data_IF_052788507365
#
_entry.id   IF_052788507365
#
_cell.length_a   1.000
_cell.length_b   1.000
_cell.length_c   1.000
_cell.angle_alpha   90.00
_cell.angle_beta   90.00
_cell.angle_gamma   90.00
#
_symmetry.space_group_name_H-M   'P 1'
#
loop_
_entity.id
_entity.type
_entity.pdbx_description
1 polymer ?
#
# COMPACT_ATOMS: atom_id res chain seq x y z
N UNK A 1 22.11 10.70 4.68
CA UNK A 1 21.66 9.57 5.46
C UNK A 1 21.64 8.93 3.97
N UNK A 2 22.00 7.59 4.26
CA UNK A 2 21.53 6.73 3.14
C UNK A 2 20.44 5.89 3.81
N UNK A 3 19.88 6.00 2.34
CA UNK A 3 18.58 5.33 3.17
C UNK A 3 18.27 3.83 2.65
N UNK A 4 18.35 3.03 3.71
CA UNK A 4 18.34 1.81 3.83
C UNK A 4 17.40 1.24 2.53
N UNK A 5 17.64 0.21 1.67
CA UNK A 5 16.48 -0.40 1.00
C UNK A 5 15.46 -0.58 1.48
N UNK A 6 14.12 -0.52 1.08
CA UNK A 6 12.91 -0.70 2.23
C UNK A 6 12.63 -2.04 1.83
N UNK A 7 11.90 -2.62 3.05
CA UNK A 7 11.77 -4.05 3.24
C UNK A 7 10.52 -3.95 2.94
N UNK A 8 9.89 -5.44 2.79
CA UNK A 8 8.52 -5.63 2.39
C UNK A 8 7.70 -5.42 4.12
N UNK A 9 6.77 -4.86 4.14
CA UNK A 9 5.91 -4.55 5.05
C UNK A 9 6.06 -2.98 5.59
N UNK A 10 7.01 -2.27 5.48
CA UNK A 10 7.71 -0.95 5.42
C UNK A 10 6.37 -0.45 5.19
N UNK A 11 6.68 0.90 6.32
CA UNK A 11 5.64 2.12 5.97
C UNK A 11 6.91 2.92 5.21
N UNK A 12 6.52 3.76 4.15
CA UNK A 12 7.53 4.09 3.45
C UNK A 12 6.97 5.90 3.00
N UNK A 13 7.90 6.89 3.08
CA UNK A 13 7.04 8.06 2.43
C UNK A 13 8.14 8.64 1.56
N UNK A 14 7.55 8.67 0.30
CA UNK A 14 8.05 8.51 -0.80
C UNK A 14 6.93 9.48 -2.45
N UNK A 15 8.35 10.41 -3.04
CA UNK A 15 7.54 12.14 -3.86
C UNK A 15 6.84 10.72 -5.03
N UNK A 16 5.01 11.08 -4.94
CA UNK A 16 4.84 10.47 -6.17
C UNK A 16 5.30 11.01 -7.01
N UNK A 17 5.43 9.07 -8.11
CA UNK A 17 6.21 9.11 -9.36
C UNK A 17 5.12 9.91 -10.47
N UNK A 18 4.00 9.95 -10.53
CA UNK A 18 3.36 10.83 -11.61
C UNK A 18 3.56 12.16 -11.41
N UNK A 19 3.49 12.50 -9.71
CA UNK A 19 3.38 14.47 -9.55
C UNK A 19 4.67 14.49 -8.06
N UNK A 20 5.81 14.19 -8.38
CA UNK A 20 7.00 14.41 -7.25
C UNK A 20 6.70 15.65 -6.69
N UNK A 21 6.14 16.86 -6.80
CA UNK A 21 5.61 17.49 -5.69
C UNK A 21 5.08 17.40 -4.91
N UNK A 22 4.45 16.13 -4.40
CA UNK A 22 3.35 15.40 -4.03
C UNK A 22 4.15 14.31 -3.00
N UNK A 23 4.30 14.36 -1.27
CA UNK A 23 4.82 13.08 -0.86
C UNK A 23 3.26 12.19 -0.44
N UNK A 24 3.86 10.77 -0.82
CA UNK A 24 3.13 9.96 -0.36
C UNK A 24 3.28 8.86 0.85
N UNK A 25 2.65 8.25 1.32
CA UNK A 25 2.81 7.09 2.82
C UNK A 25 1.86 6.16 2.34
N UNK A 26 2.55 5.43 2.04
CA UNK A 26 1.73 3.98 1.55
C UNK A 26 3.26 2.67 2.32
N UNK A 27 2.38 1.38 2.38
CA UNK A 27 3.04 0.01 2.47
C UNK A 27 3.43 -0.22 1.69
N UNK A 28 4.97 -0.83 1.85
CA UNK A 28 5.71 -1.71 0.58
C UNK A 28 5.15 -2.70 0.72
N UNK A 29 4.29 -3.86 -0.56
CA UNK A 29 4.30 -5.38 -0.22
C UNK A 29 5.12 -6.03 -1.19
N UNK A 30 5.28 -5.41 -2.22
CA UNK A 30 6.53 -5.84 -3.04
C UNK A 30 7.78 -5.09 -3.34
N UNK A 31 8.84 -6.10 -2.98
CA UNK A 31 10.12 -5.85 -3.39
C UNK A 31 10.78 -6.08 -4.87
N UNK A 32 11.55 -5.73 -5.57
CA UNK A 32 12.54 -6.17 -6.58
C UNK A 32 12.58 -7.25 -6.83
N UNK A 33 11.96 -8.00 -8.04
CA UNK A 33 12.13 -9.25 -7.98
C UNK A 33 10.36 -9.90 -7.80
N UNK A 34 10.06 -9.50 -6.70
CA UNK A 34 8.46 -9.45 -6.50
C UNK A 34 7.62 -10.11 -7.07
N UNK A 35 6.57 -10.92 -7.44
CA UNK A 35 5.27 -11.28 -8.06
C UNK A 35 4.14 -11.11 -7.42
N UNK A 36 3.20 -10.12 -7.66
CA UNK A 36 2.19 -9.34 -7.25
C UNK A 36 1.21 -9.84 -7.65
N UNK A 37 -0.02 -10.18 -7.00
CA UNK A 37 -1.31 -10.54 -7.52
C UNK A 37 -2.12 -9.89 -6.65
N UNK A 38 -3.08 -9.18 -6.78
CA UNK A 38 -5.02 -8.77 -6.36
C UNK A 38 -5.65 -9.13 -6.89
N UNK A 39 -6.22 -10.52 -6.32
CA UNK A 39 -7.68 -11.11 -6.70
C UNK A 39 -8.62 -10.67 -5.49
N UNK A 40 -10.12 -10.49 -5.79
CA UNK A 40 -10.99 -10.94 -4.96
C UNK A 40 -10.63 -9.82 -3.58
N UNK A 41 -9.73 -8.98 -3.68
CA UNK A 41 -9.39 -8.26 -2.38
C UNK A 41 -8.47 -8.97 -1.60
N UNK A 42 -7.96 -9.58 -2.27
CA UNK A 42 -6.57 -11.03 -1.45
C UNK A 42 -4.98 -10.54 -1.83
N UNK A 43 -4.07 -10.10 -1.79
CA UNK A 43 -2.54 -10.26 -1.94
C UNK A 43 -2.44 -11.40 -1.80
N UNK A 44 -1.74 -11.97 -3.37
CA UNK A 44 -1.08 -13.00 -3.48
C UNK A 44 0.31 -12.67 -3.58
N UNK A 45 1.61 -13.04 -3.23
CA UNK A 45 2.88 -12.64 -3.44
C UNK A 45 3.74 -14.20 -3.72
N UNK A 46 4.66 -14.23 -4.78
CA UNK A 46 5.58 -14.93 -4.99
C UNK A 46 6.87 -13.97 -4.60
N UNK A 47 7.53 -13.97 -3.80
CA UNK A 47 8.99 -13.51 -3.39
C UNK A 47 9.98 -14.14 -4.70
N UNK A 48 10.57 -12.42 -4.57
CA UNK A 48 11.60 -13.24 -5.51
C UNK A 48 12.79 -14.11 -5.15
N UNK A 49 13.04 -14.76 -6.22
CA UNK A 49 13.76 -15.90 -5.97
C UNK A 49 15.32 -15.30 -5.58
N UNK A 50 16.16 -15.91 -4.77
CA UNK A 50 17.42 -15.32 -4.16
C UNK A 50 18.31 -16.16 -4.94
N UNK A 51 19.46 -15.08 -5.46
CA UNK A 51 20.83 -15.62 -6.23
C UNK A 51 21.79 -17.29 -5.59
N UNK A 52 21.46 -18.23 -6.69
CA UNK A 52 21.76 -19.62 -6.01
C UNK A 52 20.96 -20.24 -5.58
N UNK A 53 19.64 -19.95 -5.02
CA UNK A 53 18.63 -21.08 -4.22
C UNK A 53 18.22 -21.67 -5.50
N UNK A 54 18.17 -23.10 -5.44
CA UNK A 54 18.07 -23.98 -6.14
C UNK A 54 16.89 -24.45 -5.94
N UNK A 55 15.62 -24.16 -5.52
CA UNK A 55 14.21 -23.82 -5.45
C UNK A 55 13.72 -22.58 -4.70
N UNK A 56 12.83 -21.92 -6.03
CA UNK A 56 12.79 -20.56 -6.15
C UNK A 56 11.06 -20.52 -4.74
N UNK A 57 10.77 -19.80 -4.04
CA UNK A 57 9.93 -19.50 -3.50
C UNK A 57 8.14 -19.46 -4.20
N UNK A 58 7.51 -19.95 -3.74
CA UNK A 58 5.89 -20.37 -5.12
C UNK A 58 5.45 -19.48 -4.28
N UNK A 59 3.98 -18.85 -5.51
CA UNK A 59 3.50 -18.29 -4.96
C UNK A 59 2.33 -18.63 -3.64
N UNK A 60 2.27 -17.21 -2.58
CA UNK A 60 1.60 -17.85 -1.57
C UNK A 60 0.22 -16.77 -1.21
N UNK A 61 -0.88 -17.17 -0.48
CA UNK A 61 -1.94 -15.73 0.05
C UNK A 61 -1.21 -15.44 1.14
N UNK A 62 -1.81 -14.46 0.81
CA UNK A 62 -1.02 -13.28 2.16
C UNK A 62 -2.43 -13.32 3.10
N UNK A 63 -1.80 -14.43 4.16
CA UNK A 63 -3.05 -14.10 5.00
C UNK A 63 -3.60 -13.14 5.42
N UNK A 64 -4.97 -13.14 5.33
CA UNK A 64 -5.86 -12.21 6.36
C UNK A 64 -6.82 -12.53 7.30
N UNK A 65 -7.21 -11.95 8.50
CA UNK A 65 -8.10 -12.69 9.33
C UNK A 65 -8.94 -11.29 9.50
N UNK A 66 -10.22 -11.39 9.63
CA UNK A 66 -11.22 -10.72 10.00
C UNK A 66 -11.41 -9.86 12.10
N UNK A 67 -11.01 -9.42 11.92
CA UNK A 67 -10.69 -8.59 13.38
C UNK A 67 -12.03 -7.62 13.69
N UNK A 68 -12.74 -8.22 14.78
CA UNK A 68 -13.40 -7.81 15.65
C UNK A 68 -13.19 -6.31 15.74
N UNK A 69 -14.34 -5.32 15.77
CA UNK A 69 -14.36 -3.92 15.56
C UNK A 69 -15.25 -3.30 16.88
N UNK A 70 -14.14 -2.95 17.50
CA UNK A 70 -15.28 -1.92 18.24
C UNK A 70 -16.04 -0.49 17.99
N UNK A 71 -14.97 -0.25 17.40
CA UNK A 71 -15.45 1.09 16.57
C UNK A 71 -15.58 0.50 15.25
N UNK A 72 -16.64 0.91 14.69
CA UNK A 72 -17.00 1.15 12.84
C UNK A 72 -16.61 1.89 12.16
N UNK A 73 -15.40 1.59 11.07
CA UNK A 73 -14.89 2.27 10.17
C UNK A 73 -16.09 2.84 9.13
N UNK A 74 -15.96 3.77 8.58
CA UNK A 74 -16.45 4.04 7.42
C UNK A 74 -15.94 4.79 6.22
N UNK A 75 -17.08 4.45 4.97
CA UNK A 75 -16.40 5.64 3.80
C UNK A 75 -17.89 6.21 3.65
N UNK A 76 -17.93 7.18 4.21
CA UNK A 76 -19.01 8.26 3.73
C UNK A 76 -20.00 7.12 4.71
N UNK A 77 -21.18 6.75 3.86
CA UNK A 77 -22.14 5.94 4.74
C UNK A 77 -22.12 4.36 4.68
N UNK A 78 -20.75 3.96 3.88
CA UNK A 78 -20.11 2.69 4.48
C UNK A 78 -19.86 1.89 5.09
N UNK A 79 -19.86 1.04 5.90
CA UNK A 79 -19.24 0.40 6.57
C UNK A 79 -17.65 -0.46 6.15
N UNK A 80 -16.83 0.00 6.86
CA UNK A 80 -15.87 -1.26 6.25
C UNK A 80 -15.56 -2.04 7.43
N UNK A 81 -14.78 -3.36 7.06
CA UNK A 81 -14.41 -4.35 7.61
C UNK A 81 -12.70 -4.57 7.54
N UNK A 82 -12.27 -4.53 9.18
CA UNK A 82 -11.14 -4.17 9.59
C UNK A 82 -10.48 -5.85 9.10
N UNK A 83 -9.46 -6.47 8.50
CA UNK A 83 -8.74 -7.27 8.77
C UNK A 83 -7.53 -7.13 9.15
N UNK A 84 -6.79 -8.02 9.90
CA UNK A 84 -4.89 -8.34 10.46
C UNK A 84 -4.34 -8.87 9.29
N UNK A 85 -3.62 -8.39 8.41
CA UNK A 85 -2.88 -9.47 7.27
C UNK A 85 -1.44 -9.06 7.75
N UNK A 86 -0.68 -10.70 7.02
CA UNK A 86 0.45 -10.90 7.42
C UNK A 86 1.36 -11.22 6.22
N UNK A 87 2.31 -9.67 6.39
CA UNK A 87 3.54 -9.84 5.23
C UNK A 87 4.49 -10.24 5.48
N UNK A 88 5.05 -11.53 5.57
CA UNK A 88 6.40 -11.79 6.20
C UNK A 88 6.48 -12.06 7.29
N UNK A 89 7.31 -11.75 8.09
CA UNK A 89 7.35 -11.01 9.29
C UNK A 89 6.27 -9.79 10.29
N UNK A 90 5.80 -9.29 9.25
CA UNK A 90 5.04 -7.97 9.46
C UNK A 90 3.81 -8.70 9.87
N UNK A 91 2.82 -7.97 11.07
CA UNK A 91 1.59 -8.17 10.76
C UNK A 91 0.55 -6.65 10.73
N UNK A 92 -0.52 -6.11 10.20
CA UNK A 92 -0.70 -5.29 9.87
C UNK A 92 -2.46 -5.41 9.92
N UNK A 93 -2.90 -3.52 10.14
CA UNK A 93 -4.28 -3.66 10.05
C UNK A 93 -4.72 -3.41 8.63
N UNK A 94 -5.86 -3.62 7.89
CA UNK A 94 -6.40 -3.11 6.63
C UNK A 94 -7.77 -2.53 6.55
N UNK A 95 -8.05 -1.93 5.85
CA UNK A 95 -10.28 -1.60 5.93
C UNK A 95 -9.99 -2.09 4.07
N UNK A 96 -11.65 -2.90 4.36
CA UNK A 96 -11.74 -2.89 3.15
C UNK A 96 -13.41 -2.71 3.20
N UNK A 97 -14.22 -2.57 2.04
CA UNK A 97 -15.45 -1.80 1.34
C UNK A 97 -15.68 -3.00 1.15
N UNK A 98 -16.71 -3.76 2.16
CA UNK A 98 -17.25 -5.08 1.47
C UNK A 98 -18.34 -4.73 0.15
N UNK A 99 -18.78 -3.71 -0.22
CA UNK A 99 -19.76 -3.11 -1.03
C UNK A 99 -19.49 -2.72 -2.04
N UNK A 100 -17.99 -2.70 -2.37
CA UNK A 100 -17.30 -2.35 -3.69
C UNK A 100 -16.81 -3.23 -4.41
N UNK A 101 -17.52 -3.77 -5.64
CA UNK A 101 -16.05 -4.17 -6.31
C UNK A 101 -14.70 -3.50 -6.60
N UNK A 102 -13.90 -4.67 -7.08
CA UNK A 102 -12.51 -4.58 -7.43
C UNK A 102 -12.04 -3.95 -8.61
N UNK A 103 -11.76 -2.60 -8.60
CA UNK A 103 -11.65 -1.97 -10.11
C UNK A 103 -10.58 -2.33 -11.25
N UNK A 104 -10.79 -2.85 -11.31
CA UNK A 104 -9.59 -4.16 -12.16
C UNK A 104 -9.49 -3.34 -13.44
N UNK A 105 -10.27 -2.87 -13.77
CA UNK A 105 -10.22 -2.13 -15.25
C UNK A 105 -9.37 -0.64 -15.10
N UNK A 106 -9.41 -0.36 -13.65
CA UNK A 106 -8.80 1.33 -13.85
C UNK A 106 -6.81 0.97 -13.34
N UNK A 107 -6.52 -0.56 -13.24
CA UNK A 107 -5.28 -1.03 -12.69
C UNK A 107 -4.07 -0.58 -13.81
N UNK A 108 -3.15 -0.13 -13.16
CA UNK A 108 -2.04 0.12 -14.09
C UNK A 108 -1.90 -1.44 -14.66
N UNK A 109 -1.86 -1.39 -16.41
CA UNK A 109 -1.31 -2.38 -16.91
C UNK A 109 0.04 -2.64 -17.41
N UNK A 110 1.32 -3.48 -16.66
CA UNK A 110 2.76 -3.33 -16.83
C UNK A 110 2.38 -3.79 -18.20
N UNK A 111 3.73 -2.79 -18.88
CA UNK A 111 3.55 -2.72 -20.80
C UNK A 111 4.46 -3.60 -21.24
N UNK A 112 5.24 -4.63 -20.36
CA UNK A 112 6.34 -5.23 -20.81
C UNK A 112 6.62 -6.54 -20.42
N UNK A 113 5.66 -7.15 -19.94
CA UNK A 113 5.23 -8.73 -19.36
C UNK A 113 4.14 -9.02 -19.29
N UNK A 114 3.63 -10.61 -19.97
CA UNK A 114 2.55 -11.11 -19.86
C UNK A 114 2.02 -11.52 -18.83
N UNK A 115 1.75 -10.52 -17.81
CA UNK A 115 0.95 -10.61 -16.42
C UNK A 115 -0.31 -10.28 -16.72
N UNK A 116 -1.16 -10.91 -15.87
CA UNK A 116 -2.64 -10.25 -16.45
C UNK A 116 -2.88 -8.89 -15.16
N UNK A 117 -4.04 -8.67 -15.48
CA UNK A 117 -4.41 -7.01 -15.58
C UNK A 117 -4.24 -6.68 -13.91
N UNK A 118 -4.25 -7.77 -13.04
CA UNK A 118 -3.80 -7.70 -11.21
C UNK A 118 -2.90 -8.46 -11.22
N UNK A 119 -1.84 -8.04 -11.17
CA UNK A 119 -0.70 -9.03 -11.59
C UNK A 119 0.18 -7.90 -12.22
N UNK A 120 1.73 -7.77 -11.23
CA UNK A 120 2.50 -7.66 -11.46
C UNK A 120 3.79 -8.08 -10.80
N UNK A 121 5.10 -7.62 -11.90
CA UNK A 121 6.34 -8.60 -11.54
C UNK A 121 6.80 -7.23 -11.31
N UNK A 122 7.82 -6.70 -9.68
CA UNK A 122 8.14 -5.29 -9.33
C UNK A 122 9.87 -5.57 -10.49
N UNK A 123 9.91 -4.12 -10.85
CA UNK A 123 11.51 -4.49 -11.57
C UNK A 123 12.42 -3.95 -10.44
N UNK A 124 13.88 -4.25 -11.35
CA UNK A 124 14.79 -3.73 -10.42
C UNK A 124 14.86 -2.21 -9.83
N UNK A 125 15.48 -2.25 -8.68
CA UNK A 125 15.30 -0.25 -8.31
C UNK A 125 13.79 -0.06 -7.96
N UNK A 126 12.70 -1.12 -8.12
CA UNK A 126 11.30 -0.28 -7.70
C UNK A 126 10.51 -1.31 -6.81
N UNK A 127 9.50 -0.62 -6.21
CA UNK A 127 8.53 -1.18 -5.46
C UNK A 127 7.50 -1.22 -5.21
N UNK A 128 6.41 -2.01 -5.21
CA UNK A 128 4.81 -1.65 -5.22
C UNK A 128 4.37 -1.71 -3.76
N UNK A 129 3.53 -0.89 -3.86
CA UNK A 129 3.15 0.18 -2.71
C UNK A 129 1.39 0.35 -2.72
N UNK A 130 1.08 -0.18 -1.39
CA UNK A 130 -0.54 -0.15 -1.19
C UNK A 130 -0.33 0.36 0.09
N UNK A 131 -2.01 0.96 0.21
CA UNK A 131 -2.90 1.88 1.09
C UNK A 131 -3.41 0.77 1.72
N UNK A 132 -3.15 0.67 3.85
CA UNK A 132 -3.99 0.26 4.12
C UNK A 132 -5.36 0.19 4.16
N UNK A 133 -5.92 1.20 3.65
CA UNK A 133 -7.36 1.50 3.21
C UNK A 133 -7.37 0.75 1.97
N UNK A 134 -7.34 -0.09 1.67
CA UNK A 134 -7.67 -1.03 0.33
C UNK A 134 -8.77 -0.37 -0.66
N UNK A 135 -9.83 -0.07 -0.23
CA UNK A 135 -10.78 0.42 -1.44
C UNK A 135 -10.85 1.83 -1.63
N UNK A 136 -9.92 2.63 -0.37
CA UNK A 136 -10.18 3.97 -0.72
C UNK A 136 -8.40 4.28 -1.03
N UNK A 137 -7.66 3.94 -1.34
CA UNK A 137 -6.10 4.38 -1.51
C UNK A 137 -5.73 4.34 -2.96
N UNK A 138 -5.54 5.03 -3.70
CA UNK A 138 -4.87 5.18 -4.94
C UNK A 138 -3.21 4.68 -4.93
N UNK A 139 -3.23 3.72 -5.07
CA UNK A 139 -1.32 3.10 -5.00
C UNK A 139 -1.15 2.50 -6.47
N UNK A 140 0.23 1.58 -5.74
CA UNK A 140 0.41 1.20 -7.06
C UNK A 140 -0.32 0.32 -8.17
N UNK A 141 -1.77 -0.19 -7.36
CA UNK A 141 -2.10 -0.54 -8.65
C UNK A 141 -2.60 0.14 -9.81
N UNK A 142 -2.53 1.40 -9.15
CA UNK A 142 -3.71 2.29 -10.71
C UNK A 142 -2.29 3.11 -11.11
N UNK A 143 -1.00 3.70 -10.67
CA UNK A 143 -0.09 4.18 -11.44
C UNK A 143 0.95 3.54 -10.95
N UNK A 144 1.43 1.83 -10.97
CA UNK A 144 2.51 1.44 -10.91
C UNK A 144 3.53 1.90 -9.95
N UNK A 145 4.86 1.61 -10.37
CA UNK A 145 5.80 1.30 -9.09
C UNK A 145 6.45 2.66 -8.40
N UNK A 146 6.74 2.30 -7.32
CA UNK A 146 7.62 3.45 -6.87
C UNK A 146 9.38 3.34 -7.33
N UNK A 147 9.96 4.21 -8.02
CA UNK A 147 11.78 4.20 -7.86
C UNK A 147 11.99 4.21 -6.60
N UNK A 148 13.01 3.63 -6.53
CA UNK A 148 13.84 3.52 -5.04
C UNK A 148 14.78 5.49 -5.11
N UNK A 149 14.98 5.91 -6.21
CA UNK A 149 15.28 7.45 -5.66
C UNK A 149 14.02 8.71 -5.42
N UNK A 150 12.80 7.78 -5.47
CA UNK A 150 11.64 8.58 -5.10
C UNK A 150 11.51 8.22 -3.54
N UNK A 151 12.15 7.68 -2.82
CA UNK A 151 11.82 7.25 -1.54
C UNK A 151 12.56 8.60 -0.55
N UNK A 152 12.12 9.37 0.41
CA UNK A 152 12.15 10.09 1.00
C UNK A 152 13.04 9.36 2.58
N UNK A 153 12.68 8.48 2.53
CA UNK A 153 13.04 7.40 4.23
C UNK A 153 12.04 6.53 4.25
N UNK A 154 12.59 5.64 5.31
CA UNK A 154 11.72 4.85 5.75
C UNK A 154 11.26 5.26 7.03
N UNK A 155 9.93 5.56 7.11
CA UNK A 155 9.23 5.99 8.01
C UNK A 155 9.24 5.23 9.53
N UNK A 156 10.53 4.99 9.88
CA UNK A 156 11.46 3.99 11.59
C UNK A 156 10.05 5.01 12.56
N UNK A 157 9.08 5.66 12.63
CA UNK A 157 8.50 6.55 12.96
C UNK A 157 6.90 6.87 12.46
N UNK A 158 5.84 6.87 12.69
CA UNK A 158 4.70 7.84 12.72
C UNK A 158 5.29 8.82 13.80
N UNK A 159 5.90 10.02 13.09
CA UNK A 159 5.95 10.83 14.66
C UNK A 159 4.98 11.70 14.60
N UNK A 160 4.13 12.27 13.48
CA UNK A 160 2.67 12.80 13.53
C UNK A 160 1.83 11.90 12.66
N UNK A 161 0.67 12.19 13.44
CA UNK A 161 -0.69 11.94 12.52
C UNK A 161 -1.14 13.42 12.60
N UNK A 162 -1.93 13.64 11.43
CA UNK A 162 -2.61 15.03 11.10
C UNK A 162 -4.14 14.44 11.38
N UNK A 163 -4.58 15.43 11.96
CA UNK A 163 -6.38 15.44 11.93
C UNK A 163 -7.07 16.80 11.16
N UNK A 164 -7.84 16.11 10.19
CA UNK A 164 -8.31 17.10 9.17
C UNK A 164 -9.98 17.49 9.90
N UNK A 165 -10.41 18.87 10.20
CA UNK A 165 -11.59 19.25 10.00
C UNK A 165 -12.34 18.53 8.82
N UNK A 166 -13.70 18.14 8.85
CA UNK A 166 -14.11 17.88 7.52
C UNK A 166 -15.64 18.67 7.72
N UNK A 167 -15.78 18.89 8.63
CA UNK A 167 -17.27 20.14 9.21
C UNK A 167 -17.37 21.19 7.75
N UNK A 168 -18.69 21.44 7.92
CA UNK A 168 -18.91 22.13 6.86
C UNK A 168 -19.04 23.64 6.91
N UNK A 169 -18.60 23.92 8.26
CA UNK A 169 -18.51 25.26 8.67
C UNK A 169 -17.15 25.90 8.90
N UNK A 170 -16.08 25.55 8.07
CA UNK A 170 -14.61 25.84 8.17
C UNK A 170 -14.34 26.83 7.78
N UNK A 171 -12.80 27.48 9.15
CA UNK A 171 -12.37 28.87 8.59
C UNK A 171 -10.99 28.61 8.05
N UNK A 172 -10.66 27.21 7.60
CA UNK A 172 -9.09 27.24 7.28
C UNK A 172 -9.69 26.07 5.89
N UNK A 173 -9.09 26.08 4.86
CA UNK A 173 -9.08 25.33 3.71
C UNK A 173 -8.53 23.62 4.22
N UNK A 174 -9.44 22.79 3.64
CA UNK A 174 -9.18 21.48 3.98
C UNK A 174 -7.74 20.41 3.85
N UNK A 175 -6.95 21.31 3.36
CA UNK A 175 -5.35 20.63 3.26
C UNK A 175 -4.90 21.35 4.42
N UNK A 176 -5.19 22.32 4.78
CA UNK A 176 -4.51 22.28 5.98
C UNK A 176 -5.47 21.62 7.64
N UNK A 177 -4.14 21.03 8.21
CA UNK A 177 -4.56 20.18 9.67
C UNK A 177 -4.79 21.01 10.65
N UNK A 178 -5.92 20.40 11.54
CA UNK A 178 -6.54 21.10 12.53
C UNK A 178 -6.19 20.32 13.53
N UNK A 179 -5.57 19.41 13.77
CA UNK A 179 -4.79 18.99 14.85
C UNK A 179 -3.54 18.27 14.39
N UNK A 180 -2.64 18.43 15.27
CA UNK A 180 -1.32 16.84 15.25
C UNK A 180 -0.99 16.46 16.03
N UNK A 181 -1.15 14.99 16.22
CA UNK A 181 -1.10 14.27 17.73
C UNK A 181 0.71 13.71 16.98
N UNK A 182 0.89 13.68 18.47
CA UNK A 182 2.53 13.36 18.08
C UNK A 182 2.78 12.25 19.57
N UNK A 183 3.15 10.91 18.54
CA UNK A 183 3.78 9.95 19.01
C UNK A 183 5.07 9.64 19.66
#
# INVERSE_FOLDING_TARGET
IEVGQAERGDIAVFKFPPQPSVDFIKRIVGVPGDRIIYRNKTLYLEPACVDGQQECPQIQVVAKNIEPQEEVYFNGSRPLERYSEQLGDVTHDILIDPSVSPRVSYYYQQPDRATAVDEWIVPEGHYFAMGDNRDNSEDSRYWGFVPEENLVGRAVFIWMSFEFDQSSNRFLPSWIPTGIRWH
#
